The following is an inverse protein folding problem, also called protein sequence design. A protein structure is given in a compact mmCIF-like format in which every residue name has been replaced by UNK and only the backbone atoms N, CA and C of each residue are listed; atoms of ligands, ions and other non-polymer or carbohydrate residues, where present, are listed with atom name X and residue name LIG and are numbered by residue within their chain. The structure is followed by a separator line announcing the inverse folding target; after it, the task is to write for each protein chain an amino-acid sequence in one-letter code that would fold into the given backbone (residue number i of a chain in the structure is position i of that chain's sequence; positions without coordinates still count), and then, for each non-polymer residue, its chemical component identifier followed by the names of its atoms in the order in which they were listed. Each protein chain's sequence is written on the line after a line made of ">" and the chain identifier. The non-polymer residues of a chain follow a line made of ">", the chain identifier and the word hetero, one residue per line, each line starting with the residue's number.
data_IF_582572410255
#
_entry.id   IF_582572410255
#
_cell.length_a   1.000
_cell.length_b   1.000
_cell.length_c   1.000
_cell.angle_alpha   90.00
_cell.angle_beta   90.00
_cell.angle_gamma   90.00
#
_symmetry.space_group_name_H-M   'P 1'
#
loop_
_entity.id
_entity.type
_entity.pdbx_description
1 polymer ?
#
# COMPACT_ATOMS: atom_id res chain seq x y z
N UNK A 1 -22.59 20.61 -17.38
CA UNK A 1 -22.81 20.61 -16.46
C UNK A 1 -21.52 19.43 -15.87
N UNK A 2 -20.69 19.97 -14.86
CA UNK A 2 -19.36 19.51 -14.94
C UNK A 2 -19.82 18.95 -13.25
N UNK A 3 -19.71 17.45 -13.56
CA UNK A 3 -19.20 16.52 -12.31
C UNK A 3 -18.51 16.35 -11.94
N UNK A 4 -17.78 17.33 -10.99
CA UNK A 4 -16.00 17.79 -9.98
C UNK A 4 -16.64 16.02 -9.03
N UNK A 5 -16.60 15.18 -9.19
CA UNK A 5 -15.94 13.65 -8.23
C UNK A 5 -14.95 13.39 -8.62
N UNK A 6 -13.77 13.35 -7.11
CA UNK A 6 -12.51 13.07 -6.97
C UNK A 6 -11.56 14.32 -5.97
N UNK A 7 -12.52 14.88 -5.00
CA UNK A 7 -11.74 15.15 -4.40
C UNK A 7 -12.54 14.79 -2.72
N UNK A 8 -12.60 13.58 -2.45
CA UNK A 8 -13.27 12.72 -1.86
C UNK A 8 -12.96 13.51 -0.16
N UNK A 9 -12.75 14.49 0.00
CA UNK A 9 -12.81 14.93 1.54
C UNK A 9 -12.24 14.65 2.80
N UNK A 10 -10.87 15.93 2.71
CA UNK A 10 -10.53 15.91 3.87
C UNK A 10 -11.55 16.27 5.18
N UNK A 11 -10.88 16.18 6.39
CA UNK A 11 -9.90 15.30 7.88
C UNK A 11 -11.72 14.66 8.22
N UNK A 12 -11.74 13.93 7.81
CA UNK A 12 -12.57 12.13 8.25
C UNK A 12 -11.76 12.13 9.87
N UNK A 13 -12.70 13.08 11.19
CA UNK A 13 -12.37 12.78 12.29
C UNK A 13 -12.96 11.92 12.79
N UNK A 14 -11.66 10.79 12.44
CA UNK A 14 -12.20 9.03 13.27
C UNK A 14 -10.30 8.35 13.11
N UNK A 15 -9.95 7.69 13.92
CA UNK A 15 -8.72 7.12 13.48
C UNK A 15 -8.85 6.08 12.99
N UNK A 16 -8.63 6.82 11.93
CA UNK A 16 -9.18 5.51 10.53
C UNK A 16 -7.52 4.59 10.43
N UNK A 17 -7.29 2.97 10.48
CA UNK A 17 -6.22 2.70 10.60
C UNK A 17 -5.69 2.64 8.99
N UNK A 18 -4.63 3.13 8.43
CA UNK A 18 -4.17 2.58 7.09
C UNK A 18 -4.19 1.07 7.05
N UNK A 19 -3.62 0.66 7.88
CA UNK A 19 -4.08 -1.20 7.78
C UNK A 19 -5.19 -1.26 8.28
N UNK A 20 -6.03 -1.98 7.50
CA UNK A 20 -7.76 -2.55 7.95
C UNK A 20 -7.51 -3.40 8.98
N UNK A 21 -8.21 -3.39 9.59
CA UNK A 21 -7.96 -4.11 11.05
C UNK A 21 -7.97 -5.77 11.08
N UNK A 22 -8.67 -6.29 10.24
CA UNK A 22 -8.28 -7.86 9.50
C UNK A 22 -7.19 -8.17 8.64
N UNK A 23 -6.73 -6.93 8.07
CA UNK A 23 -5.11 -7.17 7.26
C UNK A 23 -3.92 -8.30 8.52
N UNK A 24 -3.79 -9.35 7.42
CA UNK A 24 -2.63 -9.85 8.13
C UNK A 24 -1.77 -10.49 7.37
N UNK A 25 -0.29 -10.15 7.89
CA UNK A 25 0.72 -10.50 6.87
C UNK A 25 0.97 -12.00 6.80
N UNK A 26 0.80 -12.32 5.52
CA UNK A 26 0.91 -13.88 5.24
C UNK A 26 2.60 -14.20 5.16
N UNK A 27 3.14 -13.59 4.72
CA UNK A 27 4.24 -14.12 4.25
C UNK A 27 5.31 -12.40 4.09
N UNK A 28 6.66 -12.68 4.30
CA UNK A 28 8.03 -11.56 3.93
C UNK A 28 9.08 -12.42 3.06
N UNK A 29 9.18 -12.23 1.97
CA UNK A 29 10.05 -12.48 1.57
C UNK A 29 11.19 -11.81 1.03
N UNK A 30 12.42 -11.91 0.85
CA UNK A 30 13.45 -10.63 0.35
C UNK A 30 14.47 -11.48 -0.80
N UNK A 31 14.39 -10.84 -1.94
CA UNK A 31 15.19 -11.44 -3.10
C UNK A 31 17.05 -10.83 -2.43
N UNK A 32 17.86 -11.41 -3.60
CA UNK A 32 19.02 -10.93 -3.86
C UNK A 32 19.12 -9.89 -4.26
N UNK A 33 18.43 -9.28 -4.91
CA UNK A 33 18.60 -7.66 -5.59
C UNK A 33 18.28 -6.63 -4.84
N UNK A 34 17.49 -6.82 -3.12
CA UNK A 34 16.78 -6.08 -2.28
C UNK A 34 15.26 -5.82 -2.20
N UNK A 35 14.78 -6.51 -2.96
CA UNK A 35 13.42 -6.70 -3.09
C UNK A 35 12.38 -7.32 -2.25
N UNK A 36 11.52 -6.68 -1.23
CA UNK A 36 10.84 -7.65 -0.25
C UNK A 36 9.82 -7.72 -0.79
N UNK A 37 8.99 -8.40 -1.35
CA UNK A 37 7.84 -9.28 -1.68
C UNK A 37 7.03 -9.22 -0.04
N UNK A 38 6.04 -8.78 -0.13
CA UNK A 38 5.46 -8.50 0.96
C UNK A 38 4.06 -9.00 0.94
N UNK A 39 3.22 -10.72 1.44
CA UNK A 39 2.26 -10.69 1.62
C UNK A 39 1.01 -10.43 2.16
N UNK A 40 -0.21 -9.98 1.81
CA UNK A 40 -1.07 -9.49 2.79
C UNK A 40 -2.40 -10.66 2.17
N UNK A 41 -3.13 -10.48 3.64
CA UNK A 41 -4.70 -11.35 3.28
C UNK A 41 -5.13 -10.07 2.26
N UNK A 42 -6.55 -10.73 1.69
CA UNK A 42 -7.58 -9.77 0.92
C UNK A 42 -7.88 -9.00 1.82
N UNK A 43 -8.16 -9.09 3.30
CA UNK A 43 -8.84 -8.09 3.75
C UNK A 43 -7.84 -6.29 3.94
N UNK A 44 -7.14 -6.27 3.22
CA UNK A 44 -6.11 -5.20 3.02
C UNK A 44 -6.60 -4.58 1.49
N UNK A 45 -7.41 -5.22 0.93
CA UNK A 45 -8.52 -4.55 -0.09
C UNK A 45 -9.72 -4.62 0.11
N UNK A 46 -10.04 -5.61 0.57
CA UNK A 46 -11.77 -5.80 0.83
C UNK A 46 -12.08 -4.93 1.81
N UNK A 47 -11.13 -4.42 3.01
CA UNK A 47 -11.67 -3.52 4.12
C UNK A 47 -10.78 -1.78 3.78
N UNK A 48 -10.47 -2.34 2.64
CA UNK A 48 -9.70 -0.29 2.41
C UNK A 48 -10.92 0.55 2.31
N UNK A 49 -10.45 1.79 2.74
CA UNK A 49 -11.04 2.95 3.47
C UNK A 49 -11.70 3.56 2.15
N UNK A 50 -10.59 3.06 0.69
CA UNK A 50 -10.56 3.66 -0.65
C UNK A 50 -10.49 5.43 -0.56
N UNK A 51 -9.95 5.89 -1.49
CA UNK A 51 -9.39 6.84 -1.97
C UNK A 51 -7.96 7.35 -1.93
N UNK A 52 -8.11 8.17 -2.69
CA UNK A 52 -6.24 8.67 -3.32
C UNK A 52 -5.77 8.75 -2.46
N UNK A 53 -6.07 9.70 -1.23
CA UNK A 53 -4.85 10.08 -0.32
C UNK A 53 -5.09 9.32 0.48
N UNK A 54 -5.38 8.24 0.86
CA UNK A 54 -5.65 6.98 1.83
C UNK A 54 -4.87 6.05 1.59
N UNK A 55 -5.03 5.63 0.00
CA UNK A 55 -4.44 4.71 -0.54
C UNK A 55 -2.68 4.66 -0.82
N UNK A 56 -2.58 6.19 -1.22
CA UNK A 56 -1.29 7.13 -0.81
C UNK A 56 -0.40 6.66 0.36
N UNK A 57 -1.20 7.23 1.82
CA UNK A 57 -1.21 7.12 2.91
C UNK A 57 -0.48 5.58 3.36
N UNK A 58 -1.55 4.41 3.17
CA UNK A 58 -1.20 3.05 3.45
C UNK A 58 -0.09 3.10 2.68
N UNK A 59 -0.13 2.60 1.13
CA UNK A 59 1.40 2.36 0.74
C UNK A 59 2.38 2.69 1.12
N UNK A 60 3.07 4.47 1.18
CA UNK A 60 3.91 5.47 1.49
C UNK A 60 4.34 4.50 3.07
N UNK A 61 3.17 4.53 4.18
CA UNK A 61 3.13 3.60 5.47
C UNK A 61 4.12 2.28 5.47
N UNK A 62 4.21 1.48 4.60
CA UNK A 62 4.18 0.18 4.22
C UNK A 62 5.59 0.28 3.70
N UNK A 63 5.98 0.99 2.32
CA UNK A 63 7.33 1.22 1.68
C UNK A 63 8.03 1.74 2.76
N UNK A 64 7.94 2.57 3.17
CA UNK A 64 8.89 3.59 4.16
C UNK A 64 9.20 2.62 5.28
N UNK A 65 8.31 2.24 5.63
CA UNK A 65 8.48 1.67 7.08
C UNK A 65 9.43 0.45 6.97
N UNK A 66 9.30 -0.39 6.12
CA UNK A 66 10.25 -1.51 5.25
C UNK A 66 11.37 -1.06 5.32
N UNK A 67 11.50 -0.09 3.78
CA UNK A 67 12.60 0.96 3.84
C UNK A 67 13.59 1.25 4.49
N UNK A 68 13.08 2.47 5.55
CA UNK A 68 13.99 2.80 6.65
C UNK A 68 14.46 2.11 7.88
N UNK A 69 13.64 1.02 7.81
CA UNK A 69 14.14 0.16 9.50
C UNK A 69 15.17 -1.53 8.56
N UNK A 70 14.67 -1.43 7.59
CA UNK A 70 15.27 -2.58 6.64
C UNK A 70 16.78 -2.39 5.93
N UNK A 71 18.01 -1.95 6.03
CA UNK A 71 19.05 -1.77 5.47
C UNK A 71 19.42 -2.43 4.18
N UNK A 72 19.10 -3.44 4.00
CA UNK A 72 18.61 -4.88 2.87
C UNK A 72 18.34 -4.47 2.01
N UNK A 73 16.57 -3.97 2.62
CA UNK A 73 15.24 -3.87 1.59
C UNK A 73 15.35 -2.21 1.02
N UNK A 74 15.46 -2.25 -0.31
CA UNK A 74 15.71 -1.27 -1.42
C UNK A 74 14.40 -1.12 -1.58
N UNK A 75 13.17 -1.94 -2.31
CA UNK A 75 12.06 -1.96 -2.97
C UNK A 75 11.10 -2.77 -2.42
N UNK A 76 9.90 -2.21 -2.26
CA UNK A 76 9.16 -3.66 -1.24
C UNK A 76 8.26 -3.75 -2.61
N UNK A 77 7.45 -4.91 -2.92
CA UNK A 77 6.51 -5.60 -3.61
C UNK A 77 5.19 -6.00 -2.93
N UNK A 78 3.75 -5.30 -2.87
CA UNK A 78 2.95 -5.85 -2.23
C UNK A 78 2.19 -6.60 -2.86
N UNK A 79 1.99 -7.86 -2.39
CA UNK A 79 1.10 -9.14 -2.95
C UNK A 79 -0.15 -8.76 -2.15
N UNK A 80 -1.27 -9.87 -2.53
CA UNK A 80 -2.66 -9.81 -2.22
C UNK A 80 -3.27 -11.33 -2.29
N UNK A 81 -2.73 -12.15 -1.20
CA UNK A 81 -3.22 -13.62 -1.35
C UNK A 81 -2.27 -14.19 -2.16
N UNK A 82 -1.04 -13.93 -2.45
CA UNK A 82 0.20 -14.55 -3.30
C UNK A 82 0.21 -13.86 -4.80
N UNK A 83 -0.93 -12.92 -4.68
CA UNK A 83 -0.64 -12.37 -6.08
C UNK A 83 -0.13 -11.13 -6.18
N UNK A 84 0.48 -10.39 -7.41
CA UNK A 84 0.62 -9.00 -7.41
C UNK A 84 -0.73 -8.29 -7.61
N UNK A 85 -1.14 -6.73 -7.21
CA UNK A 85 -1.79 -6.17 -7.63
C UNK A 85 -1.77 -5.13 -8.27
N UNK A 86 -2.75 -4.56 -9.04
CA UNK A 86 -1.96 -3.61 -9.66
C UNK A 86 -2.51 -2.08 -8.93
N UNK A 87 -3.60 -2.24 -8.11
CA UNK A 87 -3.58 -1.25 -7.21
C UNK A 87 -4.44 -1.86 -5.54
N UNK A 88 -4.19 -0.96 -4.70
CA UNK A 88 -5.42 -1.29 -3.71
C UNK A 88 -6.62 -0.98 -3.61
N UNK A 89 -7.06 0.18 -4.18
CA UNK A 89 -7.86 1.19 -4.59
C UNK A 89 -8.49 2.06 -5.32
N UNK A 90 -7.70 1.66 -7.02
CA UNK A 90 -7.87 2.10 -7.92
C UNK A 90 -6.62 3.65 -7.93
N UNK A 91 -5.98 4.01 -7.13
CA UNK A 91 -5.25 5.02 -7.66
C UNK A 91 -3.84 4.76 -8.08
N UNK A 92 -3.17 4.44 -7.04
CA UNK A 92 -1.53 4.09 -7.13
C UNK A 92 -1.02 2.77 -8.04
N UNK A 93 -0.28 2.88 -8.59
CA UNK A 93 0.44 1.51 -9.16
C UNK A 93 1.16 0.92 -8.45
N UNK A 94 0.88 -0.67 -8.02
CA UNK A 94 1.61 -1.24 -7.55
C UNK A 94 2.42 -2.53 -8.21
N UNK A 95 1.47 -2.50 -9.23
CA UNK A 95 2.19 -3.81 -10.09
C UNK A 95 3.75 -3.78 -10.34
N UNK A 96 4.58 -3.31 -10.01
CA UNK A 96 5.60 -3.09 -9.59
C UNK A 96 6.19 -2.58 -8.58
N UNK A 97 7.72 -3.14 -8.13
CA UNK A 97 8.12 -2.91 -6.87
C UNK A 97 8.25 -1.12 -6.57
N UNK A 98 7.98 -0.99 -5.30
CA UNK A 98 8.06 0.79 -5.31
C UNK A 98 8.92 0.97 -3.96
N UNK A 99 10.24 2.15 -4.65
CA UNK A 99 11.37 2.72 -3.46
C UNK A 99 10.76 3.60 -3.15
N UNK A 100 11.10 4.01 -1.77
CA UNK A 100 10.77 5.41 -1.07
C UNK A 100 11.09 6.48 -1.77
N UNK A 101 11.74 6.67 -2.40
CA UNK A 101 11.95 8.12 -3.57
C UNK A 101 11.09 7.73 -5.13
N UNK A 102 10.58 6.74 -5.12
CA UNK A 102 9.96 6.48 -6.09
C UNK A 102 8.28 6.52 -6.13
N UNK A 103 7.37 7.79 -4.78
CA UNK A 103 6.34 7.94 -4.44
C UNK A 103 6.09 9.05 -5.30
N UNK A 104 7.09 10.13 -5.43
CA UNK A 104 6.82 11.75 -5.98
C UNK A 104 7.68 11.46 -7.13
#
# INVERSE_FOLDING_TARGET
>A
QGHLAGFDTGPQQGNRRLLPARTRVRGVYLDTEGTAYVDFSSALQEDHPGGSWWELLTIYSIVDSLTQNFPEVRRVQLLVEGKEIETLSGHVRTDMPLAERALF
#
